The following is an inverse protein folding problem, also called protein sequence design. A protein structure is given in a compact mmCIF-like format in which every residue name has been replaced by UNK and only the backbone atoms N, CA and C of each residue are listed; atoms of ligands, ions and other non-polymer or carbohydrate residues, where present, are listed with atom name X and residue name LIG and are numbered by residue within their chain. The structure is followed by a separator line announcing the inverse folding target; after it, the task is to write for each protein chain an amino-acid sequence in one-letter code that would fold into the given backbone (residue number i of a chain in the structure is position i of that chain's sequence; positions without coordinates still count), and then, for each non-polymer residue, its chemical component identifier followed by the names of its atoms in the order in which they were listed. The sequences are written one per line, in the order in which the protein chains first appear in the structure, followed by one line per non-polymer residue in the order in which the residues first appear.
data_IF_620033254197
#
_entry.id   IF_620033254197
#
_cell.length_a   1.000
_cell.length_b   1.000
_cell.length_c   1.000
_cell.angle_alpha   90.00
_cell.angle_beta   90.00
_cell.angle_gamma   90.00
#
_symmetry.space_group_name_H-M   'P 1'
#
loop_
_entity.id
_entity.type
_entity.pdbx_description
1 polymer ?
#
# COMPACT_ATOMS: atom_id res chain seq x y z
N UNK A 1 -12.23 2.89 -33.34
CA UNK A 1 -10.49 3.97 -32.72
C UNK A 1 -10.08 3.10 -32.17
N UNK A 2 -8.75 2.51 -32.33
CA UNK A 2 -8.15 2.06 -30.97
C UNK A 2 -7.41 3.41 -30.37
N UNK A 3 -7.60 3.31 -28.71
CA UNK A 3 -6.71 3.77 -28.04
C UNK A 3 -4.88 3.46 -28.02
N UNK A 4 -3.98 4.43 -28.62
CA UNK A 4 -2.47 4.31 -29.02
C UNK A 4 -2.44 4.00 -27.39
N UNK A 5 -1.19 2.83 -28.05
CA UNK A 5 -0.08 2.34 -26.97
C UNK A 5 0.46 3.42 -25.80
N UNK A 6 0.36 4.33 -25.86
CA UNK A 6 1.48 5.43 -24.63
C UNK A 6 0.26 6.08 -23.64
N UNK A 7 -1.12 5.56 -23.61
CA UNK A 7 -1.50 6.39 -22.40
C UNK A 7 -1.32 5.43 -21.07
N UNK A 8 -1.15 4.39 -21.23
CA UNK A 8 -0.81 3.25 -19.97
C UNK A 8 1.25 3.61 -19.73
N UNK A 9 1.62 4.22 -19.71
CA UNK A 9 2.63 4.29 -19.22
C UNK A 9 2.96 5.54 -18.90
N UNK A 10 2.37 6.62 -18.64
CA UNK A 10 2.62 7.92 -18.16
C UNK A 10 2.82 7.56 -15.97
N UNK A 11 4.05 8.14 -16.22
CA UNK A 11 4.58 8.25 -14.50
C UNK A 11 4.81 9.06 -14.31
N UNK A 12 4.36 9.61 -13.27
CA UNK A 12 3.68 11.11 -12.46
C UNK A 12 4.53 11.12 -11.05
N UNK A 13 4.95 12.11 -10.94
CA UNK A 13 6.07 12.56 -9.93
C UNK A 13 4.85 13.43 -9.22
N UNK A 14 5.10 13.80 -7.43
CA UNK A 14 3.99 14.67 -6.50
C UNK A 14 5.29 15.08 -5.58
N UNK A 15 5.45 16.47 -5.92
CA UNK A 15 6.41 17.69 -5.19
C UNK A 15 5.57 18.04 -3.84
N UNK A 16 6.31 18.09 -2.64
CA UNK A 16 5.14 18.87 -1.70
C UNK A 16 6.75 19.29 -0.87
N UNK A 17 6.50 20.83 -1.15
CA UNK A 17 8.30 21.64 -0.95
C UNK A 17 9.46 21.17 -1.74
N UNK A 18 10.18 20.63 -0.87
CA UNK A 18 11.94 20.00 -1.84
C UNK A 18 11.92 18.45 -1.64
N UNK A 19 10.65 18.32 -1.48
CA UNK A 19 10.10 16.58 -1.43
C UNK A 19 9.84 16.08 -2.60
N UNK A 20 10.48 15.29 -3.38
CA UNK A 20 9.89 14.30 -4.19
C UNK A 20 9.13 13.20 -4.39
N UNK A 21 8.13 12.53 -5.02
CA UNK A 21 7.76 11.37 -4.38
C UNK A 21 7.57 10.59 -6.23
N UNK A 22 8.21 9.65 -6.12
CA UNK A 22 7.65 9.09 -7.44
C UNK A 22 8.30 7.72 -8.12
N UNK A 23 8.25 7.35 -9.14
CA UNK A 23 7.08 7.08 -10.09
C UNK A 23 5.49 6.22 -9.73
N UNK A 24 4.33 7.10 -10.02
CA UNK A 24 3.53 7.23 -9.80
C UNK A 24 2.29 6.60 -10.81
N UNK A 25 2.02 5.82 -11.19
CA UNK A 25 0.59 5.52 -12.38
C UNK A 25 -0.43 6.92 -11.90
N UNK A 26 -1.01 6.96 -12.91
CA UNK A 26 -2.18 7.74 -13.60
C UNK A 26 -3.43 7.15 -12.13
N UNK A 27 -3.59 5.95 -12.04
CA UNK A 27 -4.82 5.75 -11.23
C UNK A 27 -4.03 6.19 -9.99
N UNK A 28 -3.25 5.26 -9.08
CA UNK A 28 -2.16 6.11 -8.16
C UNK A 28 -2.38 7.69 -7.73
N UNK A 29 -2.20 8.15 -8.70
CA UNK A 29 -2.38 9.94 -8.49
C UNK A 29 -4.19 9.68 -8.67
N UNK A 30 -4.56 9.49 -9.30
CA UNK A 30 -6.05 9.62 -8.97
C UNK A 30 -6.67 8.92 -7.80
N UNK A 31 -6.20 7.87 -7.24
CA UNK A 31 -6.82 7.43 -5.71
C UNK A 31 -6.04 8.10 -4.95
N UNK A 32 -4.86 8.81 -4.61
CA UNK A 32 -4.36 9.71 -3.22
C UNK A 32 -5.07 11.21 -3.34
N UNK A 33 -5.51 11.34 -4.82
CA UNK A 33 -6.49 13.12 -4.81
C UNK A 33 -7.61 12.27 -3.85
N UNK A 34 -8.24 11.28 -4.42
CA UNK A 34 -9.60 10.97 -3.93
C UNK A 34 -9.34 10.42 -2.23
N UNK A 35 -8.34 10.03 -1.67
CA UNK A 35 -7.87 9.60 -0.13
C UNK A 35 -7.48 11.29 0.31
N UNK A 36 -7.13 12.11 -0.53
CA UNK A 36 -6.60 13.52 -0.27
C UNK A 36 -5.41 13.71 0.42
N UNK A 37 -4.67 12.07 0.15
CA UNK A 37 -3.12 12.35 0.40
C UNK A 37 -2.55 13.40 -0.49
N UNK A 38 -2.94 13.58 -1.66
CA UNK A 38 -2.31 14.61 -2.36
C UNK A 38 -3.61 15.75 -2.35
N UNK A 39 -3.14 17.07 -1.85
CA UNK A 39 -4.17 18.33 -1.68
C UNK A 39 -3.85 19.37 -3.36
N UNK A 40 -4.87 19.97 -3.13
CA UNK A 40 -5.22 20.70 -4.36
C UNK A 40 -3.89 21.67 -4.92
N UNK A 41 -3.06 21.63 -3.72
CA UNK A 41 -2.10 22.95 -4.21
C UNK A 41 -0.87 22.01 -4.02
N UNK A 42 -0.40 20.39 -3.77
CA UNK A 42 0.33 19.77 -4.35
C UNK A 42 0.88 19.52 -6.06
N UNK A 43 2.13 19.07 -6.01
CA UNK A 43 2.11 19.73 -7.65
C UNK A 43 2.66 18.46 -8.00
N UNK A 44 2.56 18.03 -9.56
CA UNK A 44 2.53 16.70 -10.36
C UNK A 44 3.74 17.24 -11.52
N UNK A 45 4.34 16.22 -11.42
CA UNK A 45 5.05 15.92 -13.00
C UNK A 45 4.76 14.96 -13.59
N UNK A 46 5.73 14.27 -14.92
CA UNK A 46 5.64 13.49 -15.38
C UNK A 46 7.00 13.04 -16.10
N UNK A 47 7.54 14.41 -16.06
CA UNK A 47 9.46 14.20 -16.27
C UNK A 47 10.18 14.85 -15.08
N UNK A 48 10.03 15.51 -13.96
CA UNK A 48 10.56 15.93 -12.88
C UNK A 48 11.44 17.19 -13.19
N UNK A 49 11.15 18.00 -14.49
CA UNK A 49 11.63 19.17 -14.93
C UNK A 49 10.31 20.23 -14.97
N UNK A 50 9.35 19.94 -15.12
CA UNK A 50 7.95 21.00 -15.69
C UNK A 50 7.33 20.21 -14.06
N UNK A 51 6.52 21.23 -12.98
CA UNK A 51 5.99 20.56 -11.87
C UNK A 51 4.54 21.78 -12.57
N UNK A 52 3.46 21.45 -12.20
CA UNK A 52 2.28 21.95 -12.52
C UNK A 52 1.14 21.47 -10.57
N UNK A 53 0.35 22.25 -10.75
CA UNK A 53 -0.38 21.72 -9.58
C UNK A 53 -1.53 20.97 -10.22
N UNK A 54 -1.50 20.23 -9.12
CA UNK A 54 -2.39 18.95 -9.44
C UNK A 54 -4.08 19.15 -10.27
N UNK A 55 -4.59 20.40 -9.53
CA UNK A 55 -5.51 21.06 -10.02
C UNK A 55 -5.41 21.18 -11.78
N UNK A 56 -4.54 21.16 -12.30
CA UNK A 56 -3.92 21.56 -13.88
C UNK A 56 -4.22 20.75 -14.58
N UNK A 57 -4.51 19.12 -13.84
CA UNK A 57 -4.78 17.56 -14.62
C UNK A 57 -5.85 17.51 -14.23
N UNK A 58 -6.97 17.73 -15.44
CA UNK A 58 -8.05 17.32 -14.91
C UNK A 58 -8.44 15.96 -15.49
N UNK A 59 -7.61 15.57 -16.05
CA UNK A 59 -7.60 13.88 -16.48
C UNK A 59 -7.30 13.39 -15.61
N UNK A 60 -6.36 13.56 -14.07
CA UNK A 60 -6.37 12.99 -13.30
C UNK A 60 -7.51 12.68 -11.89
N UNK A 61 -8.24 13.88 -12.33
CA UNK A 61 -9.00 14.21 -10.87
C UNK A 61 -10.42 13.32 -11.77
N UNK A 62 -10.78 12.57 -10.79
CA UNK A 62 -12.18 11.30 -10.85
C UNK A 62 -12.93 12.38 -11.25
N UNK A 63 -14.17 11.74 -12.02
CA UNK A 63 -15.67 12.46 -12.78
C UNK A 63 -15.91 13.34 -11.29
N UNK A 64 -15.94 12.17 -9.96
CA UNK A 64 -16.28 12.56 -8.62
C UNK A 64 -15.37 14.10 -7.87
N UNK A 65 -14.25 14.40 -8.54
CA UNK A 65 -13.99 15.97 -8.56
C UNK A 65 -14.42 17.15 -9.24
N UNK A 66 -15.13 17.02 -10.29
CA UNK A 66 -16.02 17.69 -10.99
C UNK A 66 -17.31 17.89 -10.57
N UNK A 67 -17.98 16.68 -10.27
CA UNK A 67 -19.32 17.64 -9.54
C UNK A 67 -18.79 17.38 -7.92
N UNK A 68 -19.10 18.84 -7.58
CA UNK A 68 -19.42 18.79 -6.06
C UNK A 68 -20.59 17.86 -6.05
N UNK A 69 -20.86 16.59 -5.66
CA UNK A 69 -21.79 15.41 -5.85
C UNK A 69 -22.52 15.61 -4.31
N UNK A 70 -23.91 16.60 -4.11
CA UNK A 70 -24.46 16.34 -2.74
C UNK A 70 -24.81 15.11 -2.45
N UNK A 71 -23.85 13.98 -3.28
CA UNK A 71 -24.45 12.76 -2.71
C UNK A 71 -23.89 12.11 -1.37
N UNK A 72 -24.49 12.70 -0.37
CA UNK A 72 -23.89 12.14 1.00
C UNK A 72 -23.59 11.02 1.18
N UNK A 73 -23.88 10.15 0.16
CA UNK A 73 -23.28 8.87 0.44
C UNK A 73 -22.18 8.19 0.13
N UNK A 74 -21.89 9.55 -0.80
CA UNK A 74 -19.98 9.10 -1.57
C UNK A 74 -19.34 9.81 -0.22
N UNK A 75 -19.49 10.69 0.07
CA UNK A 75 -18.97 11.67 1.73
C UNK A 75 -18.85 10.51 2.75
N UNK A 76 -19.98 10.00 2.89
CA UNK A 76 -20.30 9.04 4.10
C UNK A 76 -18.91 7.59 4.00
N UNK A 77 -18.73 6.73 2.51
CA UNK A 77 -17.75 6.26 1.97
C UNK A 77 -16.76 6.33 2.39
N UNK A 78 -16.13 8.06 2.01
CA UNK A 78 -14.90 8.26 2.18
C UNK A 78 -14.31 8.62 2.88
N UNK A 79 -15.24 9.46 3.93
CA UNK A 79 -14.80 9.24 5.37
C UNK A 79 -14.60 7.86 5.98
N UNK A 80 -15.33 6.74 6.18
CA UNK A 80 -15.31 5.51 6.77
C UNK A 80 -13.96 4.90 5.83
N UNK A 81 -13.73 5.43 5.15
CA UNK A 81 -12.50 4.42 4.69
C UNK A 81 -11.53 5.44 5.43
N UNK A 82 -11.15 6.68 5.16
CA UNK A 82 -10.45 7.06 5.68
C UNK A 82 -10.27 6.67 7.87
N UNK A 83 -11.16 6.28 8.03
CA UNK A 83 -11.52 6.08 9.65
C UNK A 83 -10.98 4.79 9.97
N UNK A 84 -11.16 4.00 8.63
CA UNK A 84 -10.59 2.38 8.67
C UNK A 84 -9.17 2.51 8.64
N UNK A 85 -8.46 3.20 7.67
CA UNK A 85 -7.19 3.58 7.71
C UNK A 85 -6.47 3.89 8.97
N UNK A 86 -6.99 5.06 9.77
CA UNK A 86 -6.46 5.15 10.74
C UNK A 86 -6.57 4.09 11.89
N UNK A 87 -7.73 3.32 12.07
CA UNK A 87 -7.36 2.27 12.92
C UNK A 87 -6.81 1.08 12.74
N UNK A 88 -5.96 1.06 11.26
CA UNK A 88 -5.61 -0.16 10.91
C UNK A 88 -3.74 0.43 11.06
N UNK A 89 -3.84 1.56 11.09
CA UNK A 89 -2.15 2.55 11.46
C UNK A 89 -1.94 2.03 12.90
N UNK A 90 -3.46 2.40 13.58
CA UNK A 90 -3.27 2.62 15.19
C UNK A 90 -2.83 0.77 15.93
N UNK A 91 -3.70 0.06 15.21
CA UNK A 91 -3.55 -1.74 15.52
C UNK A 91 -1.75 -1.77 14.54
N UNK A 92 -1.47 -1.30 14.12
CA UNK A 92 -0.31 -1.68 13.30
C UNK A 92 0.90 -1.54 14.66
N UNK A 93 0.64 0.20 15.09
CA UNK A 93 1.48 0.68 16.72
C UNK A 93 1.24 -0.08 17.64
N UNK A 94 0.17 -1.06 17.86
CA UNK A 94 0.22 -2.31 18.87
C UNK A 94 0.77 -3.44 19.26
N UNK A 95 1.76 -3.88 18.17
CA UNK A 95 2.80 -4.77 18.17
C UNK A 95 3.10 -5.40 19.43
N UNK A 96 3.69 -6.22 20.00
CA UNK A 96 4.30 -6.74 20.74
C UNK A 96 6.01 -6.66 21.15
N UNK A 97 6.41 -5.84 22.04
CA UNK A 97 7.90 -5.24 22.19
C UNK A 97 9.12 -5.93 22.09
N UNK A 98 8.89 -7.17 20.97
CA UNK A 98 9.79 -8.03 20.29
C UNK A 98 10.72 -7.24 19.35
N UNK A 99 9.92 -6.68 18.37
CA UNK A 99 10.77 -6.07 17.03
C UNK A 99 11.28 -4.74 17.43
N UNK A 100 10.88 -4.26 18.94
CA UNK A 100 11.90 -2.59 18.73
C UNK A 100 13.41 -2.80 18.98
N UNK A 101 13.71 -4.24 19.69
CA UNK A 101 15.75 -3.97 19.93
C UNK A 101 16.40 -4.26 18.79
N UNK A 102 15.76 -3.76 18.02
CA UNK A 102 16.75 -3.57 16.24
C UNK A 102 16.76 -2.25 16.16
N UNK A 103 15.86 -0.78 16.34
CA UNK A 103 15.89 -0.03 15.22
C UNK A 103 16.06 1.27 16.85
N UNK A 104 16.37 0.90 17.76
CA UNK A 104 16.65 1.54 19.47
C UNK A 104 18.27 1.78 19.57
N UNK A 105 18.69 1.30 19.00
CA UNK A 105 20.04 1.09 19.41
C UNK A 105 21.06 2.38 18.15
N UNK A 106 20.25 3.05 17.04
CA UNK A 106 20.98 3.93 15.97
C UNK A 106 20.75 5.42 17.09
N UNK A 107 20.05 5.45 18.37
CA UNK A 107 19.13 7.10 17.85
C UNK A 107 20.53 7.41 19.50
N UNK A 108 20.89 6.08 20.23
CA UNK A 108 21.79 6.82 21.34
C UNK A 108 23.25 7.14 20.81
N UNK A 109 23.69 6.87 19.62
CA UNK A 109 24.92 7.15 19.09
C UNK A 109 25.27 8.87 18.59
N UNK A 110 23.81 9.43 18.55
CA UNK A 110 24.42 10.83 17.95
C UNK A 110 24.04 11.63 19.36
N UNK A 111 23.66 11.77 19.73
CA UNK A 111 23.16 12.48 21.16
C UNK A 111 24.27 12.44 21.98
N UNK A 112 25.59 11.89 21.42
CA UNK A 112 26.64 11.52 22.83
C UNK A 112 27.66 12.12 21.85
N UNK A 113 27.59 12.63 20.82
CA UNK A 113 28.73 13.32 19.69
C UNK A 113 28.45 15.05 19.97
N UNK A 114 27.84 15.49 20.15
CA UNK A 114 27.32 16.91 19.96
C UNK A 114 27.88 17.60 21.20
N UNK A 115 27.94 16.84 22.74
CA UNK A 115 28.59 17.54 23.57
C UNK A 115 29.79 17.79 23.84
N UNK A 116 30.87 16.87 23.22
CA UNK A 116 32.10 16.54 23.39
C UNK A 116 33.18 17.79 22.61
N UNK A 117 32.63 19.00 21.89
CA UNK A 117 33.12 19.91 21.16
C UNK A 117 33.13 21.47 21.73
N UNK A 118 32.46 21.23 23.33
CA UNK A 118 32.74 22.57 23.49
C UNK A 118 33.09 22.61 24.58
N UNK A 119 33.92 22.95 25.14
CA UNK A 119 34.94 23.11 26.46
C UNK A 119 35.85 23.71 26.46
N UNK A 120 36.42 24.82 27.29
CA UNK A 120 37.41 25.59 26.67
C UNK A 120 38.90 24.84 28.12
N UNK A 121 40.19 24.68 27.49
CA UNK A 121 41.37 25.11 28.08
C UNK A 121 41.67 24.31 29.93
N UNK A 122 41.80 23.24 29.98
CA UNK A 122 43.41 23.43 31.11
C UNK A 122 44.45 22.87 30.70
N UNK A 123 44.91 24.05 31.26
CA UNK A 123 47.15 23.71 31.04
C UNK A 123 47.29 22.35 31.56
N UNK A 124 48.13 21.51 30.68
CA UNK A 124 49.13 20.65 31.67
C UNK A 124 50.53 21.23 31.74
N UNK A 125 51.11 20.82 32.98
CA UNK A 125 52.35 21.60 32.93
C UNK A 125 53.20 20.04 33.15
N UNK A 126 54.83 19.91 32.73
CA UNK A 126 55.63 18.77 32.65
C UNK A 126 55.34 17.83 33.62
N UNK A 127 55.63 16.72 33.14
CA UNK A 127 56.39 16.20 33.71
C UNK A 127 56.94 14.71 32.63
N UNK A 128 58.51 14.73 31.95
CA UNK A 128 59.24 13.66 32.07
C UNK A 128 58.70 11.94 31.98
N UNK A 129 59.33 11.08 30.82
CA UNK A 129 60.71 10.62 30.92
C UNK A 129 60.62 9.73 30.12
N UNK A 130 61.38 9.37 28.96
CA UNK A 130 61.87 8.00 28.79
C UNK A 130 61.03 6.77 28.44
N UNK A 131 60.94 6.24 27.48
CA UNK A 131 61.10 5.52 26.35
C UNK A 131 61.18 5.22 25.16
N UNK A 132 62.44 5.15 24.54
CA UNK A 132 62.31 4.87 22.74
C UNK A 132 62.26 3.34 22.34
N UNK A 133 61.33 3.02 21.90
CA UNK A 133 61.46 1.22 21.74
C UNK A 133 59.89 0.81 21.08
N UNK A 134 59.38 0.70 20.19
CA UNK A 134 58.17 0.03 19.26
C UNK A 134 57.20 0.83 19.48
N UNK A 135 57.05 1.62 19.53
CA UNK A 135 55.58 2.43 19.08
C UNK A 135 54.99 3.05 18.15
N UNK A 136 55.74 3.33 17.20
CA UNK A 136 55.63 3.49 15.48
C UNK A 136 54.86 2.29 14.88
N UNK A 137 55.19 0.98 15.25
CA UNK A 137 54.71 0.58 14.53
C UNK A 137 53.12 -0.52 14.76
N UNK A 138 53.14 0.31 15.85
CA UNK A 138 51.81 -0.01 16.53
C UNK A 138 50.80 0.45 15.55
N UNK A 139 50.65 1.61 15.74
CA UNK A 139 50.17 3.13 15.08
C UNK A 139 49.73 3.30 13.74
N UNK A 140 50.97 3.24 13.26
CA UNK A 140 50.78 2.36 11.11
C UNK A 140 50.01 1.29 10.96
N UNK A 141 50.18 0.14 11.99
CA UNK A 141 49.35 -1.37 11.84
C UNK A 141 47.91 -0.63 12.05
N UNK A 142 47.90 0.19 12.69
CA UNK A 142 46.28 0.41 13.24
C UNK A 142 45.97 1.72 12.11
N UNK A 143 46.33 2.20 11.87
CA UNK A 143 46.07 2.91 10.56
C UNK A 143 45.44 1.85 9.14
N UNK A 144 46.51 1.45 8.80
CA UNK A 144 46.32 0.81 8.15
C UNK A 144 44.91 -0.61 8.08
N UNK A 145 44.93 -1.16 9.00
CA UNK A 145 43.71 -2.10 9.18
C UNK A 145 42.86 -1.20 9.38
N UNK A 146 42.54 0.04 9.59
CA UNK A 146 41.10 0.64 9.51
C UNK A 146 40.83 1.38 8.43
N UNK A 147 42.39 1.52 7.50
CA UNK A 147 42.11 1.90 6.34
C UNK A 147 41.27 0.51 5.16
N UNK A 148 41.90 -0.57 5.57
CA UNK A 148 41.52 -1.76 4.51
C UNK A 148 39.95 -2.31 5.36
N UNK A 149 39.59 -1.52 6.67
CA UNK A 149 38.09 -1.98 7.18
C UNK A 149 37.05 -1.01 6.70
N UNK A 150 37.33 0.18 6.69
CA UNK A 150 36.59 1.11 5.84
C UNK A 150 36.50 1.03 4.23
N UNK A 151 37.75 0.05 3.80
CA UNK A 151 38.04 0.10 2.19
C UNK A 151 36.83 -1.54 2.08
N UNK A 152 37.20 -1.62 2.82
CA UNK A 152 36.33 -3.29 3.26
C UNK A 152 34.23 -2.80 2.93
N UNK A 153 34.51 -2.37 4.02
CA UNK A 153 32.75 -1.86 4.56
C UNK A 153 32.25 -0.52 2.88
N UNK A 154 33.26 -0.22 2.36
CA UNK A 154 32.90 0.53 1.39
C UNK A 154 32.81 -0.57 0.03
N UNK A 155 33.25 -1.25 0.30
CA UNK A 155 33.80 -2.63 -1.12
C UNK A 155 32.09 -3.48 -1.08
N UNK A 156 31.98 -3.72 0.27
CA UNK A 156 30.90 -4.31 0.35
C UNK A 156 29.25 -3.45 0.23
N UNK A 157 29.72 -1.68 0.63
CA UNK A 157 28.34 -0.91 0.21
C UNK A 157 28.13 -1.10 -1.22
N UNK A 158 29.50 -0.86 -1.77
CA UNK A 158 29.43 -0.81 -3.74
C UNK A 158 28.98 -1.98 -4.10
N UNK A 159 29.11 -3.54 -3.60
CA UNK A 159 28.81 -4.74 -3.98
C UNK A 159 27.55 -5.18 -3.61
N UNK A 160 26.44 -4.18 -2.88
CA UNK A 160 25.43 -5.01 -2.48
C UNK A 160 24.41 -4.41 -3.71
N UNK A 161 23.78 -5.62 -4.59
CA UNK A 161 22.85 -5.23 -5.45
C UNK A 161 21.78 -4.53 -4.62
N UNK A 162 21.22 -3.51 -5.61
CA UNK A 162 19.79 -2.57 -5.20
C UNK A 162 19.10 -3.40 -4.86
N UNK A 163 18.45 -3.31 -3.94
CA UNK A 163 17.04 -3.93 -3.36
C UNK A 163 16.59 -4.27 -4.60
N UNK A 164 15.89 -5.53 -4.80
CA UNK A 164 15.25 -5.76 -5.98
C UNK A 164 13.51 -5.65 -6.09
N UNK A 165 13.42 -4.22 -6.70
CA UNK A 165 12.03 -3.54 -6.53
C UNK A 165 11.23 -4.63 -7.01
N UNK A 166 10.24 -5.15 -6.40
CA UNK A 166 9.00 -6.79 -6.69
C UNK A 166 8.56 -5.56 -7.48
N UNK A 167 8.23 -5.77 -8.95
CA UNK A 167 7.66 -6.00 -9.82
C UNK A 167 6.51 -6.27 -10.07
N UNK A 168 5.46 -5.36 -9.19
CA UNK A 168 3.97 -6.39 -10.13
C UNK A 168 4.03 -6.92 -11.48
N UNK A 169 3.36 -8.15 -11.78
CA UNK A 169 3.59 -8.58 -13.24
C UNK A 169 1.55 -9.00 -13.03
N UNK A 170 1.49 -8.59 -13.58
CA UNK A 170 -0.35 -8.88 -14.30
C UNK A 170 -0.11 -9.71 -15.28
N UNK A 171 0.91 -10.67 -15.57
CA UNK A 171 0.91 -11.43 -16.73
C UNK A 171 0.70 -12.60 -16.37
N UNK A 172 1.47 -12.89 -15.39
CA UNK A 172 1.28 -14.44 -14.66
C UNK A 172 0.09 -14.97 -14.66
N UNK A 173 0.44 -16.27 -14.52
CA UNK A 173 -0.81 -16.96 -14.13
C UNK A 173 -1.54 -16.92 -13.43
N UNK A 174 -2.75 -17.31 -13.51
CA UNK A 174 -3.39 -17.57 -11.90
C UNK A 174 -3.28 -18.57 -11.05
N UNK A 175 -2.30 -18.38 -9.93
CA UNK A 175 -2.10 -19.53 -8.84
C UNK A 175 -2.53 -18.76 -7.66
N UNK A 176 -2.29 -19.59 -6.67
CA UNK A 176 -2.38 -19.35 -5.16
C UNK A 176 -1.45 -18.03 -4.54
N UNK A 177 -1.98 -17.29 -3.63
CA UNK A 177 -0.87 -16.01 -3.38
C UNK A 177 -0.41 -14.93 -4.41
N UNK A 178 -0.91 -15.03 -5.72
CA UNK A 178 -0.11 -14.29 -6.81
C UNK A 178 -0.85 -12.93 -6.49
N UNK A 179 0.44 -11.97 -6.77
CA UNK A 179 0.24 -10.55 -6.65
C UNK A 179 0.28 -9.93 -7.52
N UNK A 180 -1.41 -9.20 -8.03
CA UNK A 180 -1.74 -8.88 -8.72
C UNK A 180 -2.29 -6.94 -8.67
N UNK A 181 -1.71 -6.68 -7.43
CA UNK A 181 -2.33 -5.61 -6.80
C UNK A 181 -2.21 -4.40 -7.60
N UNK A 182 -2.99 -4.06 -8.55
CA UNK A 182 -3.73 -2.69 -9.06
C UNK A 182 -3.58 -3.19 -10.22
N UNK A 183 -3.92 -4.30 -10.72
CA UNK A 183 -3.87 -5.04 -12.17
C UNK A 183 -5.14 -4.69 -12.83
N UNK A 184 -5.05 -3.93 -13.75
CA UNK A 184 -6.42 -3.73 -14.91
C UNK A 184 -7.12 -4.91 -15.53
N UNK A 185 -8.06 -6.17 -15.21
CA UNK A 185 -8.20 -7.28 -15.91
C UNK A 185 -9.62 -7.46 -16.29
N UNK A 186 -10.67 -6.53 -16.63
CA UNK A 186 -11.72 -6.19 -16.95
C UNK A 186 -11.90 -7.32 -18.07
N UNK A 187 -12.64 -8.01 -18.01
CA UNK A 187 -13.64 -9.11 -18.49
C UNK A 187 -12.81 -10.07 -18.10
N UNK A 188 -11.71 -10.32 -17.30
CA UNK A 188 -10.60 -11.37 -17.29
C UNK A 188 -11.64 -13.14 -17.14
N UNK A 189 -10.96 -13.84 -18.10
CA UNK A 189 -11.48 -15.49 -17.58
C UNK A 189 -10.57 -15.94 -16.80
N UNK A 190 -11.38 -16.59 -15.43
CA UNK A 190 -10.92 -16.95 -14.41
C UNK A 190 -11.53 -17.76 -13.46
N UNK A 191 -12.55 -18.49 -14.53
CA UNK A 191 -13.74 -19.26 -13.52
C UNK A 191 -12.93 -20.72 -13.27
N UNK A 192 -13.37 -21.39 -12.35
CA UNK A 192 -12.71 -22.32 -11.41
C UNK A 192 -11.26 -22.36 -11.29
N UNK A 193 -10.57 -21.00 -11.51
CA UNK A 193 -9.26 -20.58 -10.97
C UNK A 193 -8.75 -20.83 -9.25
N UNK A 194 -7.84 -21.06 -9.26
CA UNK A 194 -7.46 -21.41 -7.65
C UNK A 194 -6.39 -20.00 -7.49
N UNK A 195 -6.99 -19.25 -6.79
CA UNK A 195 -6.51 -18.07 -6.48
C UNK A 195 -6.21 -17.71 -4.68
N UNK A 196 -5.73 -18.81 -4.36
CA UNK A 196 -6.19 -18.56 -2.42
C UNK A 196 -4.99 -17.65 -2.09
N UNK A 197 -5.38 -17.34 -0.99
CA UNK A 197 -4.31 -16.19 -0.39
C UNK A 197 -4.00 -15.12 -1.81
N UNK A 198 -4.70 -14.83 -2.84
CA UNK A 198 -4.18 -14.05 -3.67
C UNK A 198 -4.30 -12.53 -3.24
N UNK A 199 -3.02 -11.14 -3.53
CA UNK A 199 -3.14 -10.51 -3.15
C UNK A 199 -3.64 -9.59 -4.62
N UNK A 200 -4.94 -8.87 -4.45
CA UNK A 200 -5.46 -8.56 -5.65
C UNK A 200 -6.43 -6.88 -5.83
N UNK A 201 -5.30 -6.31 -4.44
CA UNK A 201 -6.28 -5.21 -4.08
C UNK A 201 -6.68 -3.79 -5.17
N UNK A 202 -6.94 -3.09 -5.09
CA UNK A 202 -7.42 -2.10 -6.33
C UNK A 202 -7.48 -2.18 -7.54
N UNK A 203 -7.76 -3.99 -8.00
CA UNK A 203 -7.84 -4.43 -9.64
C UNK A 203 -9.19 -3.71 -9.81
N UNK A 204 -8.81 -3.68 -11.17
CA UNK A 204 -10.23 -3.69 -12.15
C UNK A 204 -10.44 -5.05 -12.79
N UNK A 205 -11.61 -5.74 -12.16
CA UNK A 205 -12.12 -7.18 -12.46
C UNK A 205 -13.82 -7.21 -12.90
N UNK A 206 -14.23 -5.47 -13.77
CA UNK A 206 -15.93 -5.68 -13.71
C UNK A 206 -15.90 -6.45 -14.89
N UNK A 207 -17.14 -7.11 -14.85
CA UNK A 207 -17.50 -8.35 -15.85
C UNK A 207 -16.48 -9.17 -16.18
N UNK A 208 -16.11 -9.74 -15.26
CA UNK A 208 -14.50 -10.88 -15.27
C UNK A 208 -15.84 -12.19 -14.51
N UNK A 209 -14.52 -13.30 -15.06
CA UNK A 209 -15.86 -14.39 -14.92
C UNK A 209 -14.57 -15.07 -13.84
N UNK A 210 -15.23 -15.02 -12.64
CA UNK A 210 -15.05 -16.18 -11.29
C UNK A 210 -15.86 -16.98 -10.71
N UNK A 211 -16.67 -17.89 -11.91
CA UNK A 211 -17.29 -19.29 -11.44
C UNK A 211 -17.07 -19.63 -10.78
N UNK A 212 -17.15 -20.38 -9.56
CA UNK A 212 -16.49 -21.81 -9.09
C UNK A 212 -14.85 -21.25 -8.61
N UNK A 213 -14.43 -20.02 -8.64
CA UNK A 213 -13.48 -19.72 -8.26
C UNK A 213 -13.05 -20.13 -7.02
N UNK A 214 -11.80 -20.65 -6.12
CA UNK A 214 -11.14 -20.64 -5.26
C UNK A 214 -10.74 -19.53 -4.94
N UNK A 215 -11.45 -18.21 -3.64
CA UNK A 215 -10.84 -17.28 -3.17
C UNK A 215 -10.67 -17.40 -1.69
N UNK A 216 -10.20 -18.12 -1.10
CA UNK A 216 -10.29 -18.17 0.52
C UNK A 216 -8.84 -17.25 0.94
N UNK A 217 -9.28 -16.63 2.07
CA UNK A 217 -8.30 -15.69 2.25
C UNK A 217 -7.72 -14.48 1.01
N UNK A 218 -8.70 -14.48 0.01
CA UNK A 218 -7.99 -13.41 -1.07
C UNK A 218 -8.31 -12.17 -0.38
N UNK A 219 -7.34 -11.30 -1.02
CA UNK A 219 -7.39 -9.76 -0.91
C UNK A 219 -7.73 -8.80 -1.89
N UNK A 220 -9.21 -8.62 -1.88
CA UNK A 220 -9.82 -7.36 -2.80
C UNK A 220 -10.31 -5.90 -2.37
N UNK A 221 -9.64 -5.91 -1.00
CA UNK A 221 -9.65 -4.62 -0.74
C UNK A 221 -9.98 -3.69 -2.08
N UNK A 222 -10.99 -3.20 -1.74
CA UNK A 222 -11.12 -2.09 -3.32
C UNK A 222 -11.08 -1.69 -4.54
N UNK A 223 -11.09 -3.35 -4.64
CA UNK A 223 -10.68 -3.38 -6.24
C UNK A 223 -13.16 -3.60 -7.18
N UNK A 224 -12.60 -3.44 -8.07
CA UNK A 224 -14.06 -3.08 -8.89
C UNK A 224 -14.49 -4.32 -9.12
N UNK A 225 -15.30 -5.16 -8.87
CA UNK A 225 -15.70 -6.16 -9.54
C UNK A 225 -17.49 -6.26 -10.05
N UNK A 226 -17.91 -4.82 -10.23
CA UNK A 226 -19.18 -4.53 -10.83
C UNK A 226 -19.49 -5.62 -11.86
N UNK A 227 -20.60 -6.07 -12.26
CA UNK A 227 -21.16 -6.76 -13.08
C UNK A 227 -20.23 -7.96 -13.27
N UNK A 228 -19.35 -8.45 -12.12
CA UNK A 228 -18.73 -9.78 -12.30
C UNK A 228 -19.83 -11.10 -12.01
N UNK A 229 -19.29 -12.20 -12.97
CA UNK A 229 -20.03 -13.81 -12.52
C UNK A 229 -19.16 -13.72 -11.15
N UNK A 230 -19.56 -14.09 -10.30
CA UNK A 230 -19.30 -14.93 -9.36
C UNK A 230 -19.71 -16.51 -8.32
N UNK A 231 -20.92 -16.64 -9.20
CA UNK A 231 -21.78 -18.11 -8.63
C UNK A 231 -20.84 -18.97 -8.28
N UNK A 232 -21.22 -19.25 -7.26
CA UNK A 232 -20.59 -20.57 -6.65
C UNK A 232 -18.95 -20.45 -6.14
N UNK A 233 -18.65 -19.30 -6.17
CA UNK A 233 -17.31 -19.42 -5.83
C UNK A 233 -16.87 -19.13 -4.51
N UNK A 234 -16.06 -19.70 -4.01
CA UNK A 234 -15.64 -19.52 -2.36
C UNK A 234 -14.69 -18.85 -1.89
N UNK A 235 -14.92 -17.55 -1.37
CA UNK A 235 -14.77 -16.20 -0.76
C UNK A 235 -14.86 -16.36 1.16
N UNK A 236 -14.49 -17.43 1.10
CA UNK A 236 -14.42 -17.70 3.03
C UNK A 236 -13.55 -16.63 3.37
N UNK A 237 -13.21 -16.19 4.53
CA UNK A 237 -12.18 -15.59 4.73
C UNK A 237 -11.65 -14.58 4.33
N UNK A 238 -12.28 -14.05 2.83
CA UNK A 238 -11.64 -12.93 2.33
C UNK A 238 -11.73 -11.71 2.87
N UNK A 239 -10.72 -10.93 2.28
CA UNK A 239 -11.22 -9.38 2.63
C UNK A 239 -11.70 -8.70 1.29
N UNK A 240 -12.62 -8.09 1.61
CA UNK A 240 -13.68 -7.74 0.72
C UNK A 240 -13.69 -5.88 1.02
N UNK A 241 -13.22 -5.35 2.07
CA UNK A 241 -13.17 -4.00 2.42
C UNK A 241 -13.62 -2.84 1.10
N UNK A 242 -14.47 -2.11 1.43
CA UNK A 242 -14.51 -1.14 -0.01
C UNK A 242 -15.06 -1.79 -1.52
N UNK A 243 -14.66 -2.78 -1.94
CA UNK A 243 -15.22 -3.32 -2.46
C UNK A 243 -16.27 -3.41 -3.57
N UNK A 244 -16.27 -2.62 -4.83
CA UNK A 244 -17.64 -2.73 -5.66
C UNK A 244 -18.33 -4.22 -6.17
N UNK A 245 -19.50 -4.59 -5.65
CA UNK A 245 -19.96 -5.62 -6.33
C UNK A 245 -21.13 -5.34 -7.10
N UNK A 246 -21.95 -4.20 -6.97
CA UNK A 246 -22.95 -3.93 -8.26
C UNK A 246 -22.97 -4.51 -9.38
N UNK A 247 -24.29 -5.18 -8.99
CA UNK A 247 -24.94 -5.68 -9.64
C UNK A 247 -24.16 -7.32 -10.56
N UNK A 248 -22.97 -8.00 -9.32
CA UNK A 248 -22.57 -8.86 -9.60
C UNK A 248 -23.53 -9.85 -9.10
N UNK A 249 -23.21 -11.37 -9.75
CA UNK A 249 -23.75 -12.44 -9.47
C UNK A 249 -22.92 -13.38 -8.87
N UNK A 250 -23.35 -12.89 -7.04
CA UNK A 250 -23.11 -13.78 -6.24
C UNK A 250 -23.90 -15.47 -5.48
N UNK A 251 -24.92 -15.99 -6.62
CA UNK A 251 -25.22 -16.73 -5.92
C UNK A 251 -24.59 -18.01 -5.93
N UNK A 252 -24.83 -18.36 -4.60
CA UNK A 252 -24.26 -19.71 -3.76
C UNK A 252 -23.09 -19.50 -3.20
N UNK A 253 -22.34 -18.28 -3.53
CA UNK A 253 -20.89 -17.42 -2.79
C UNK A 253 -20.61 -18.14 -1.48
N UNK A 254 -19.68 -18.42 -1.05
CA UNK A 254 -19.06 -18.67 0.42
C UNK A 254 -18.84 -17.52 0.98
N UNK A 255 -19.23 -16.57 1.75
CA UNK A 255 -18.63 -15.26 2.76
C UNK A 255 -17.91 -15.76 4.14
N UNK A 256 -17.97 -16.91 4.72
CA UNK A 256 -17.83 -17.70 5.67
C UNK A 256 -16.70 -16.64 6.49
N UNK A 257 -16.89 -15.95 7.70
CA UNK A 257 -15.66 -15.02 7.97
C UNK A 257 -15.46 -13.98 7.23
N UNK A 258 -15.27 -13.80 5.64
CA UNK A 258 -15.17 -12.70 5.03
C UNK A 258 -15.34 -11.21 5.76
N UNK A 259 -14.42 -10.39 4.69
CA UNK A 259 -14.63 -8.71 5.59
C UNK A 259 -15.03 -7.98 4.58
N UNK A 260 -16.63 -7.45 4.12
CA UNK A 260 -17.21 -7.19 3.32
C UNK A 260 -17.48 -5.64 4.41
N UNK A 261 -16.73 -5.33 5.10
CA UNK A 261 -17.19 -3.83 5.77
C UNK A 261 -16.77 -2.53 4.74
N UNK A 262 -18.07 -1.70 4.38
CA UNK A 262 -18.29 -0.92 3.31
C UNK A 262 -18.01 -1.05 1.75
N UNK A 263 -18.62 -2.58 1.23
CA UNK A 263 -18.67 -3.07 0.30
C UNK A 263 -19.73 -2.12 -0.21
N UNK A 264 -20.31 -2.71 -1.62
CA UNK A 264 -21.46 -2.26 -2.30
C UNK A 264 -22.40 -3.25 -2.89
N UNK A 265 -22.96 -3.99 -2.51
CA UNK A 265 -23.56 -5.19 -3.10
C UNK A 265 -25.05 -4.51 -3.82
N UNK A 266 -24.94 -3.30 -4.10
CA UNK A 266 -26.30 -2.83 -4.94
C UNK A 266 -26.51 -4.08 -6.21
N UNK A 267 -27.76 -4.06 -6.14
CA UNK A 267 -28.11 -5.19 -7.35
C UNK A 267 -27.21 -6.06 -7.44
N UNK A 268 -26.87 -6.44 -6.53
CA UNK A 268 -26.46 -7.75 -6.94
C UNK A 268 -27.20 -9.18 -6.48
N UNK A 269 -26.79 -10.06 -7.31
CA UNK A 269 -27.80 -11.73 -6.75
C UNK A 269 -27.34 -12.48 -5.69
N UNK A 270 -28.06 -12.39 -4.33
CA UNK A 270 -26.79 -12.97 -3.60
C UNK A 270 -27.52 -14.41 -2.87
N UNK A 271 -28.79 -14.99 -4.05
CA UNK A 271 -29.40 -16.28 -3.66
C UNK A 271 -28.68 -17.49 -3.74
N UNK A 272 -28.80 -17.62 -2.41
CA UNK A 272 -28.16 -18.58 -1.57
C UNK A 272 -26.86 -18.54 -1.36
N UNK A 273 -26.33 -17.56 -1.30
CA UNK A 273 -25.00 -17.33 -0.75
C UNK A 273 -24.80 -17.40 0.74
N UNK A 274 -24.28 -17.70 1.16
CA UNK A 274 -23.90 -17.72 2.87
C UNK A 274 -22.82 -16.83 3.32
N UNK A 275 -23.83 -15.98 4.11
CA UNK A 275 -22.88 -15.15 5.12
C UNK A 275 -22.72 -14.66 6.65
N UNK A 276 -22.42 -16.42 7.08
CA UNK A 276 -21.94 -16.68 8.35
C UNK A 276 -21.29 -16.07 8.59
N UNK A 277 -21.35 -15.09 9.92
CA UNK A 277 -19.81 -14.62 10.59
C UNK A 277 -19.23 -13.43 9.37
N UNK A 278 -19.68 -12.91 8.61
CA UNK A 278 -19.32 -11.94 7.35
C UNK A 278 -19.33 -10.72 8.16
N UNK A 279 -18.64 -9.96 8.37
CA UNK A 279 -18.77 -8.93 8.71
C UNK A 279 -19.03 -7.94 7.45
N UNK A 280 -20.35 -7.05 8.05
CA UNK A 280 -21.27 -6.44 7.06
C UNK A 280 -21.29 -4.46 7.78
N UNK A 281 -19.91 -4.13 8.37
CA UNK A 281 -19.97 -3.24 8.89
C UNK A 281 -20.22 -1.83 7.82
N UNK A 282 -21.34 -1.16 8.16
CA UNK A 282 -21.59 -0.03 6.71
C UNK A 282 -21.55 -0.58 5.39
N UNK A 283 -21.93 -1.70 4.85
CA UNK A 283 -22.09 -2.26 3.82
C UNK A 283 -23.71 -1.42 2.81
N UNK A 284 -23.22 -1.49 1.47
CA UNK A 284 -24.09 -1.07 1.08
C UNK A 284 -24.95 -2.49 0.17
N UNK A 285 -26.41 -2.84 1.29
CA UNK A 285 -27.09 -4.17 1.06
C UNK A 285 -27.30 -4.28 -0.65
N UNK A 286 -28.04 -5.07 -0.69
CA UNK A 286 -28.70 -5.56 -2.58
C UNK A 286 -29.65 -4.61 -3.05
N UNK A 287 -30.47 -3.67 -1.38
CA UNK A 287 -31.63 -2.51 -1.81
C UNK A 287 -31.14 -1.73 -1.67
N UNK A 288 -29.63 -1.15 -1.35
CA UNK A 288 -29.16 0.16 -1.36
C UNK A 288 -28.90 0.69 0.12
N UNK A 289 -29.90 0.02 1.18
CA UNK A 289 -29.74 0.07 2.25
C UNK A 289 -28.61 -0.18 3.16
N UNK A 290 -28.07 1.22 4.05
CA UNK A 290 -26.39 0.62 4.89
C UNK A 290 -26.84 0.01 6.20
N UNK A 291 -26.02 -1.27 6.12
CA UNK A 291 -26.39 -2.08 7.28
C UNK A 291 -25.23 -1.05 8.29
N UNK A 292 -26.18 -1.80 9.40
CA UNK A 292 -25.58 -0.91 10.84
C UNK A 292 -23.99 -1.20 11.24
N UNK A 293 -23.74 -0.34 12.21
CA UNK A 293 -21.99 -0.92 13.00
C UNK A 293 -22.09 -1.79 13.54
N UNK A 294 -20.79 -3.11 13.35
CA UNK A 294 -21.20 -4.14 14.16
C UNK A 294 -21.71 -5.34 13.52
N UNK A 295 -22.34 -5.34 12.37
CA UNK A 295 -23.16 -5.76 11.51
C UNK A 295 -22.19 -7.38 11.21
N UNK A 296 -23.10 -8.56 11.66
CA UNK A 296 -22.35 -9.46 11.07
C UNK A 296 -23.25 -10.54 10.82
N UNK A 297 -23.15 -11.42 9.62
CA UNK A 297 -24.05 -12.52 8.64
C UNK A 297 -25.29 -11.76 8.30
N UNK A 298 -25.93 -10.80 8.82
CA UNK A 298 -26.76 -10.39 8.68
C UNK A 298 -27.34 -8.64 8.73
N UNK A 299 -27.51 -8.16 7.88
CA UNK A 299 -27.61 -6.63 7.38
C UNK A 299 -29.01 -6.36 8.48
N UNK A 300 -28.88 -6.19 9.51
CA UNK A 300 -29.60 -5.36 10.34
C UNK A 300 -29.02 -4.17 10.68
#
# INVERSE_FOLDING_TARGET
MKPTSSEHQQQWYIRRGEVVRGPFTKEKITHFLLLGRIKKNDELSLDQAAWRLATEFPQLLPSQFFEESDDALLRQRLMAKKQWEAQRLASSSELPNQQRRHEADDELVEHALVRALESPEISITEKTRLSRGKKTSKVVAGVVAFSILSAMVVMIYLVQPAPEVETIDCTVTAAPKVNWSNCQMEAAQLAQSNLVGATMQNMNLMRADLRGSQLVGVNLSFSNLSATLLNGADLRQARLVGVSLKGADLSGVQFDGADLSYADLAGANISGANFSGAKLDKTIWIDGRICAVGAIGDCR
#
